data_IF_792441774922
#
_entry.id   IF_792441774922
#
_cell.length_a   1.000
_cell.length_b   1.000
_cell.length_c   1.000
_cell.angle_alpha   90.00
_cell.angle_beta   90.00
_cell.angle_gamma   90.00
#
_symmetry.space_group_name_H-M   'P 1'
#
loop_
_entity.id
_entity.type
_entity.pdbx_description
1 polymer ?
#
# COMPACT_ATOMS: atom_id res chain seq x y z
N UNK A 1 -19.50 -3.91 3.05
CA UNK A 1 -18.78 -3.32 3.72
C UNK A 1 -17.83 -2.49 2.71
N UNK A 2 -17.37 -1.08 2.98
CA UNK A 2 -16.72 -0.41 2.03
C UNK A 2 -14.95 -0.35 2.80
N UNK A 3 -14.33 -0.33 1.85
CA UNK A 3 -12.81 -0.20 2.30
C UNK A 3 -12.64 1.58 2.47
N UNK A 4 -12.07 1.57 3.79
CA UNK A 4 -12.25 3.06 3.79
C UNK A 4 -10.35 3.92 4.46
N UNK A 5 -10.12 4.40 5.25
CA UNK A 5 -8.78 4.83 5.68
C UNK A 5 -8.59 3.84 6.90
N UNK A 6 -9.50 3.84 7.90
CA UNK A 6 -9.53 2.89 8.76
C UNK A 6 -8.41 1.28 8.63
N UNK A 7 -9.52 0.91 7.70
CA UNK A 7 -8.75 -0.54 7.47
C UNK A 7 -7.60 -0.10 6.78
N UNK A 8 -6.99 0.87 5.82
CA UNK A 8 -5.97 0.99 5.39
C UNK A 8 -5.14 0.94 6.64
N UNK A 9 -5.07 1.96 7.63
CA UNK A 9 -4.54 1.59 8.77
C UNK A 9 -4.16 0.69 9.61
N UNK A 10 -4.99 -0.32 9.72
CA UNK A 10 -5.40 -1.81 9.98
C UNK A 10 -4.63 -2.48 9.31
N UNK A 11 -4.09 -2.74 7.74
CA UNK A 11 -3.49 -3.38 7.14
C UNK A 11 -2.13 -3.03 7.48
N UNK A 12 -1.81 -1.55 7.36
CA UNK A 12 -0.46 -1.12 7.79
C UNK A 12 -0.13 -1.24 9.13
N UNK A 13 -0.41 -0.98 10.48
CA UNK A 13 0.08 -1.17 11.02
C UNK A 13 0.16 -2.93 11.35
N UNK A 14 -0.30 -3.93 10.88
CA UNK A 14 -0.32 -5.26 10.65
C UNK A 14 0.89 -5.81 10.47
N UNK A 15 1.05 -5.35 9.37
CA UNK A 15 1.77 -5.74 8.09
C UNK A 15 2.94 -6.55 8.25
N UNK A 16 3.67 -5.78 9.46
CA UNK A 16 5.08 -6.86 10.09
C UNK A 16 4.82 -7.83 11.12
N UNK A 17 3.65 -7.33 12.14
CA UNK A 17 3.68 -7.86 13.15
C UNK A 17 2.29 -8.75 13.42
N UNK A 18 1.46 -8.75 12.54
CA UNK A 18 0.16 -10.05 12.29
C UNK A 18 -0.13 -9.64 10.68
N UNK A 19 0.94 -10.31 10.15
CA UNK A 19 0.90 -10.26 8.55
C UNK A 19 -0.46 -11.27 7.97
N UNK A 20 -1.50 -12.43 8.82
CA UNK A 20 -2.47 -12.76 8.19
C UNK A 20 -3.77 -11.87 8.59
N UNK A 21 -3.37 -10.73 9.40
CA UNK A 21 -4.71 -10.39 9.81
C UNK A 21 -4.91 -9.31 8.51
N UNK A 22 -3.72 -8.20 8.13
CA UNK A 22 -3.17 -7.78 7.51
C UNK A 22 -4.00 -8.26 5.85
N UNK A 23 -3.24 -9.04 5.65
CA UNK A 23 -4.13 -10.33 4.49
C UNK A 23 -5.48 -9.90 4.76
N UNK A 24 -5.95 -10.46 5.20
CA UNK A 24 -7.30 -11.06 5.61
C UNK A 24 -8.39 -9.89 5.20
N UNK A 25 -7.87 -8.88 5.68
CA UNK A 25 -8.62 -7.18 5.58
C UNK A 25 -8.34 -7.13 3.76
N UNK A 26 -7.25 -7.28 3.62
CA UNK A 26 -7.00 -6.78 2.19
C UNK A 26 -7.41 -7.65 1.03
N UNK A 27 -7.76 -8.95 1.58
CA UNK A 27 -8.26 -9.57 0.28
C UNK A 27 -9.82 -9.53 0.60
N UNK A 28 -10.21 -9.11 1.50
CA UNK A 28 -12.26 -8.53 1.81
C UNK A 28 -11.98 -7.95 1.42
N UNK A 29 -11.21 -6.99 0.81
CA UNK A 29 -11.67 -5.48 0.33
C UNK A 29 -11.02 -5.43 -1.06
N UNK A 30 -10.72 -6.40 -1.86
CA UNK A 30 -9.90 -6.07 -2.91
C UNK A 30 -10.97 -6.53 -4.20
N UNK A 31 -11.26 -5.73 -5.10
CA UNK A 31 -12.46 -6.23 -5.99
C UNK A 31 -11.27 -7.50 -6.66
N UNK A 32 -12.93 -7.68 -7.39
CA UNK A 32 -12.65 -9.22 -8.33
C UNK A 32 -11.85 -8.44 -9.20
N UNK A 33 -11.74 -7.77 -9.86
CA UNK A 33 -10.74 -7.23 -11.13
C UNK A 33 -9.71 -6.29 -10.13
N UNK A 34 -9.67 -6.64 -9.51
CA UNK A 34 -8.04 -6.15 -8.65
C UNK A 34 -6.68 -6.13 -9.35
N UNK A 35 -6.16 -4.91 -9.41
CA UNK A 35 -4.72 -4.43 -10.35
C UNK A 35 -4.05 -3.66 -9.39
N UNK A 36 -2.70 -3.66 -9.04
CA UNK A 36 -2.04 -2.99 -9.12
C UNK A 36 -0.61 -2.77 -10.09
N UNK A 37 -0.99 -1.51 -9.49
CA UNK A 37 -0.03 -0.56 -10.89
C UNK A 37 1.20 0.27 -10.15
N UNK A 38 2.26 -0.22 -10.26
CA UNK A 38 3.15 0.37 -9.99
C UNK A 38 4.18 1.21 -11.15
N UNK A 39 5.05 1.99 -10.63
CA UNK A 39 5.63 2.57 -11.75
C UNK A 39 6.50 2.27 -12.85
N UNK A 40 6.96 0.65 -12.88
CA UNK A 40 7.67 0.29 -13.56
C UNK A 40 7.18 -1.15 -13.99
N UNK A 41 5.95 -1.57 -13.45
CA UNK A 41 5.57 -2.95 -13.61
C UNK A 41 3.72 -2.95 -13.13
N UNK A 42 3.37 -3.88 -13.72
CA UNK A 42 1.82 -3.58 -13.49
C UNK A 42 1.12 -5.36 -13.08
N UNK A 43 0.43 -5.91 -11.91
CA UNK A 43 0.46 -6.87 -12.13
C UNK A 43 -1.23 -7.24 -10.84
N UNK A 44 -2.12 -8.22 -11.23
CA UNK A 44 -3.22 -7.98 -11.28
C UNK A 44 -3.41 -9.24 -10.09
N UNK A 45 -4.49 -9.07 -9.34
CA UNK A 45 -5.04 -11.08 -8.19
C UNK A 45 -3.56 -10.94 -7.43
N UNK A 46 -4.11 -12.10 -7.26
CA UNK A 46 -2.84 -12.82 -6.52
C UNK A 46 -1.16 -12.17 -6.95
N UNK A 47 -0.97 -12.30 -7.99
CA UNK A 47 0.07 -11.91 -8.50
C UNK A 47 0.55 -10.76 -7.88
N UNK A 48 -0.40 -9.27 -7.89
CA UNK A 48 0.02 -8.29 -6.97
C UNK A 48 0.51 -8.52 -5.85
N UNK A 49 0.03 -9.73 -5.17
CA UNK A 49 0.70 -10.20 -3.59
C UNK A 49 1.56 -10.46 -3.61
N UNK A 50 1.95 -11.85 -4.50
CA UNK A 50 2.92 -12.01 -4.64
C UNK A 50 4.42 -11.20 -4.46
N UNK A 51 4.04 -10.24 -5.36
CA UNK A 51 5.52 -9.15 -5.54
C UNK A 51 5.38 -8.64 -4.04
N UNK A 52 4.63 -7.84 -3.49
CA UNK A 52 4.36 -7.23 -2.62
C UNK A 52 4.86 -7.93 -1.21
N UNK A 53 4.62 -9.39 -0.64
CA UNK A 53 5.20 -10.08 0.12
C UNK A 53 6.43 -10.82 -0.36
N UNK A 54 7.11 -10.56 -1.57
CA UNK A 54 8.16 -11.00 -2.13
C UNK A 54 9.38 -9.78 -1.52
N UNK A 55 8.98 -8.69 -1.74
CA UNK A 55 9.36 -7.43 -1.32
C UNK A 55 9.86 -7.19 0.17
N UNK A 56 8.61 -7.69 1.08
CA UNK A 56 8.33 -7.36 2.19
C UNK A 56 9.94 -8.44 2.67
N UNK A 57 9.45 -9.53 2.23
CA UNK A 57 10.20 -10.78 2.87
C UNK A 57 11.14 -10.64 2.06
N UNK A 58 12.09 -10.30 1.46
CA UNK A 58 13.76 -9.67 1.27
C UNK A 58 13.86 -8.76 2.11
N UNK A 59 12.98 -8.12 2.67
CA UNK A 59 13.46 -7.42 3.62
C UNK A 59 14.13 -5.57 3.05
N UNK A 60 14.36 -5.31 2.01
CA UNK A 60 14.08 -4.27 0.55
C UNK A 60 13.33 -3.01 1.27
N UNK A 61 12.08 -3.59 2.18
CA UNK A 61 11.49 -2.26 2.24
C UNK A 61 11.18 -2.36 4.04
N UNK A 62 11.29 -0.90 4.55
CA UNK A 62 10.83 -1.06 6.02
C UNK A 62 9.65 0.11 6.12
N UNK A 63 8.62 -0.12 5.69
CA UNK A 63 7.63 1.05 5.54
C UNK A 63 7.43 1.63 7.27
N UNK A 64 7.27 2.85 7.34
CA UNK A 64 6.91 3.35 8.51
C UNK A 64 5.86 3.99 8.87
N UNK A 65 6.14 5.37 9.37
CA UNK A 65 4.70 6.53 9.32
C UNK A 65 3.69 6.30 8.15
N UNK A 66 2.74 6.78 7.80
CA UNK A 66 2.04 7.08 7.30
C UNK A 66 0.93 8.31 7.21
N UNK A 67 0.82 9.08 6.31
CA UNK A 67 -0.36 10.25 6.61
C UNK A 67 -1.63 10.15 5.31
N UNK A 68 -2.67 10.27 5.67
CA UNK A 68 -4.02 10.29 5.13
C UNK A 68 -3.86 11.90 4.22
N UNK A 69 -3.83 11.79 2.79
CA UNK A 69 -3.78 12.87 2.08
C UNK A 69 -5.17 13.13 1.57
N UNK A 70 -5.95 12.18 1.04
CA UNK A 70 -7.11 12.29 0.56
C UNK A 70 -8.05 11.16 0.72
N UNK A 71 -9.45 11.20 1.00
CA UNK A 71 -10.25 9.79 0.77
C UNK A 71 -11.17 10.47 0.24
N UNK A 72 -12.12 9.92 -0.23
CA UNK A 72 -14.20 9.94 -0.47
C UNK A 72 -14.57 8.68 -0.73
N UNK A 73 -15.93 8.74 -1.35
CA UNK A 73 -16.28 7.28 -1.74
C UNK A 73 -15.67 6.62 -3.20
N UNK A 74 -14.62 7.51 -3.75
CA UNK A 74 -13.75 6.75 -4.64
C UNK A 74 -12.90 6.64 -4.97
N UNK A 75 -11.83 7.10 -4.43
CA UNK A 75 -10.42 6.84 -3.49
C UNK A 75 -10.03 7.11 -2.16
N UNK A 76 -8.89 6.67 -2.28
CA UNK A 76 -7.80 6.89 -0.79
C UNK A 76 -6.76 7.46 -1.45
N UNK A 77 -6.30 8.47 -1.01
CA UNK A 77 -4.68 8.65 -1.42
C UNK A 77 -3.68 9.02 0.26
N UNK A 78 -2.30 8.19 0.24
CA UNK A 78 -1.88 7.98 1.50
C UNK A 78 -0.48 8.66 0.94
N UNK A 79 0.52 8.67 1.75
CA UNK A 79 1.74 8.75 1.99
C UNK A 79 2.49 7.80 2.91
N UNK A 80 3.62 6.85 2.69
CA UNK A 80 4.25 6.47 4.01
C UNK A 80 5.98 6.76 3.65
N UNK A 81 6.67 7.46 4.95
CA UNK A 81 8.16 6.96 4.67
C UNK A 81 8.56 5.73 4.95
N UNK A 82 9.84 5.54 4.56
CA UNK A 82 10.35 4.28 5.30
C UNK A 82 11.85 4.01 4.02
N UNK A 83 12.25 3.12 4.52
CA UNK A 83 13.74 2.50 4.41
C UNK A 83 13.99 1.70 3.45
N UNK A 84 14.57 1.90 2.46
CA UNK A 84 14.73 0.74 1.40
C UNK A 84 16.55 0.41 1.35
N UNK A 85 16.82 -0.95 1.62
CA UNK A 85 18.07 -1.29 1.70
C UNK A 85 19.08 -1.09 3.13
N UNK A 86 17.77 -0.29 4.00
CA UNK A 86 18.60 -0.03 5.47
C UNK A 86 19.33 1.49 4.91
N UNK A 87 19.26 2.28 4.00
CA UNK A 87 20.24 3.09 4.37
C UNK A 87 19.46 4.17 3.36
N UNK A 88 18.44 3.86 2.18
CA UNK A 88 17.92 4.66 1.33
C UNK A 88 16.82 5.45 2.55
N UNK A 89 16.29 6.38 2.72
CA UNK A 89 14.62 7.03 3.00
C UNK A 89 13.98 7.27 1.72
N UNK A 90 12.66 6.86 1.66
CA UNK A 90 11.91 6.72 0.43
C UNK A 90 10.52 7.46 0.85
N UNK A 91 9.94 7.70 -0.05
CA UNK A 91 8.75 8.02 0.21
C UNK A 91 7.60 7.27 -1.03
N UNK A 92 6.77 6.42 -0.37
CA UNK A 92 5.86 5.61 -1.12
C UNK A 92 4.44 6.89 -0.98
N UNK A 93 3.84 6.88 -2.49
CA UNK A 93 2.77 7.44 -2.62
C UNK A 93 1.64 6.46 -2.91
N UNK A 94 0.61 6.52 -2.13
CA UNK A 94 -0.52 5.48 -3.50
C UNK A 94 -2.14 5.99 -2.74
N UNK A 95 -2.57 4.97 -4.52
CA UNK A 95 -3.97 6.02 -4.44
C UNK A 95 -4.91 4.76 -4.91
N UNK A 96 -5.74 4.58 -4.17
CA UNK A 96 -6.81 3.32 -4.30
C UNK A 96 -8.21 4.03 -4.76
N UNK A 97 -7.99 3.57 -6.32
CA UNK A 97 -9.04 3.43 -6.79
C UNK A 97 -10.61 2.79 -6.43
N UNK A 98 -11.86 3.02 -5.94
CA UNK A 98 -12.59 2.07 -5.17
C UNK A 98 -14.02 1.75 -6.52
N UNK A 99 -14.38 0.31 -6.44
CA UNK A 99 -15.39 0.07 -7.13
C UNK A 99 -16.23 -0.23 -6.07
N UNK A 100 -17.81 -0.20 -6.28
CA UNK A 100 -18.29 -1.28 -5.20
C UNK A 100 -18.30 -1.47 -3.81
N UNK A 101 -17.30 -0.33 -3.50
CA UNK A 101 -16.52 -0.36 -1.72
C UNK A 101 -15.69 -0.70 -2.20
N UNK A 102 -14.95 -1.70 -2.97
CA UNK A 102 -13.71 -2.20 -2.75
C UNK A 102 -12.70 -1.31 -3.23
N UNK A 103 -11.73 -2.37 -2.80
CA UNK A 103 -10.07 -1.71 -4.12
C UNK A 103 -9.93 -2.25 -5.51
N UNK A 104 -10.40 -1.62 -6.67
CA UNK A 104 -10.52 -1.88 -7.67
C UNK A 104 -8.71 -1.65 -8.47
N UNK A 105 -8.48 -0.54 -8.02
CA UNK A 105 -7.11 -0.36 -8.96
C UNK A 105 -6.47 0.33 -7.65
N UNK A 106 -5.10 0.18 -7.47
CA UNK A 106 -3.55 0.95 -6.85
C UNK A 106 -2.80 1.25 -7.54
N UNK A 107 -3.01 2.70 -7.54
CA UNK A 107 -0.94 2.94 -7.78
C UNK A 107 -0.39 3.65 -6.82
N UNK A 108 0.56 2.74 -6.95
CA UNK A 108 1.75 2.88 -6.08
C UNK A 108 3.01 3.52 -6.88
N UNK A 109 3.98 4.30 -6.20
CA UNK A 109 4.89 4.96 -6.65
C UNK A 109 5.94 5.10 -5.41
N UNK A 110 6.78 4.61 -5.94
CA UNK A 110 8.18 4.93 -4.62
C UNK A 110 9.32 5.83 -5.20
N UNK A 111 9.57 6.91 -4.43
CA UNK A 111 10.77 7.31 -5.02
C UNK A 111 11.14 7.76 -3.49
N UNK A 112 12.78 7.98 -3.75
CA UNK A 112 13.82 8.31 -3.00
C UNK A 112 13.57 9.76 -2.12
N UNK A 113 13.37 9.54 -0.68
CA UNK A 113 12.94 11.18 -0.29
C UNK A 113 14.32 12.12 -0.46
N UNK A 114 13.97 13.48 -0.36
CA UNK A 114 14.62 14.53 -0.17
C UNK A 114 15.44 14.58 1.23
N UNK A 115 16.39 15.38 1.03
CA UNK A 115 16.77 15.20 2.48
C UNK A 115 16.53 16.02 3.20
N UNK A 116 16.22 15.92 4.50
CA UNK A 116 15.17 16.29 5.75
C UNK A 116 13.83 16.17 5.17
N UNK A 117 13.51 15.84 4.33
CA UNK A 117 11.70 15.46 3.88
C UNK A 117 10.89 14.58 4.78
N UNK A 118 9.89 14.63 5.47
CA UNK A 118 9.07 14.26 6.07
C UNK A 118 7.59 14.35 5.81
N UNK A 119 6.93 13.33 6.15
CA UNK A 119 5.32 13.18 5.56
C UNK A 119 4.70 14.54 5.96
#
# INVERSE_FOLDING_TARGET
MTMNWQKVTQVLDNMYTNKELAEKIGNENAHEDYMLIKETSMAVGEEAKDVFDKELEEEKYKLGNYKLIHEDTDMIIWKQIGTYNGNKQIIRSVCMFLKDGKIWREVDKTREADKGETL
#
